data_IF_975381488892
#
_entry.id   IF_975381488892
#
_cell.length_a   1.000
_cell.length_b   1.000
_cell.length_c   1.000
_cell.angle_alpha   90.00
_cell.angle_beta   90.00
_cell.angle_gamma   90.00
#
_symmetry.space_group_name_H-M   'P 1'
#
loop_
_entity.id
_entity.type
_entity.pdbx_description
1 polymer ?
#
# COMPACT_ATOMS: atom_id res chain seq x y z
N UNK A 1 -25.80 -55.12 19.33
CA UNK A 1 -26.89 -55.02 18.74
C UNK A 1 -27.24 -54.19 17.72
N UNK A 2 -27.40 -54.38 16.59
CA UNK A 2 -28.28 -53.52 15.45
C UNK A 2 -27.51 -52.36 15.07
N UNK A 3 -26.97 -51.64 13.70
CA UNK A 3 -27.31 -52.40 12.38
C UNK A 3 -27.84 -50.70 11.60
N UNK A 4 -27.67 -50.88 10.43
CA UNK A 4 -27.94 -50.05 9.29
C UNK A 4 -27.99 -48.24 9.51
N UNK A 5 -27.44 -47.42 8.89
CA UNK A 5 -27.87 -47.88 7.05
C UNK A 5 -26.64 -46.63 7.06
N UNK A 6 -26.19 -47.25 5.18
CA UNK A 6 -25.62 -46.77 4.32
C UNK A 6 -25.99 -45.89 3.63
N UNK A 7 -25.44 -45.09 2.59
CA UNK A 7 -26.10 -44.41 1.14
C UNK A 7 -27.61 -43.39 1.11
N UNK A 8 -26.76 -42.29 1.58
CA UNK A 8 -27.50 -40.68 1.01
C UNK A 8 -26.60 -40.25 0.16
N UNK A 9 -25.23 -40.37 -0.68
CA UNK A 9 -25.38 -40.13 -2.06
C UNK A 9 -25.89 -38.83 -2.64
N UNK A 10 -24.58 -38.11 -2.60
CA UNK A 10 -24.80 -37.37 -3.98
C UNK A 10 -25.93 -36.86 -4.62
N UNK A 11 -26.17 -36.08 -3.82
CA UNK A 11 -28.08 -35.73 -4.72
C UNK A 11 -27.94 -34.06 -4.16
N UNK A 12 -27.07 -33.52 -4.01
CA UNK A 12 -27.07 -31.82 -3.84
C UNK A 12 -25.71 -31.22 -5.12
N UNK A 13 -25.16 -31.45 -5.85
CA UNK A 13 -24.61 -31.16 -6.85
C UNK A 13 -25.11 -30.69 -8.23
N UNK A 14 -26.33 -30.80 -8.28
CA UNK A 14 -27.11 -31.19 -9.70
C UNK A 14 -28.14 -30.23 -10.15
N UNK A 15 -28.52 -29.17 -9.58
CA UNK A 15 -29.46 -27.81 -9.77
C UNK A 15 -29.22 -26.46 -10.34
N UNK A 16 -27.89 -26.48 -11.02
CA UNK A 16 -27.86 -24.91 -11.38
C UNK A 16 -27.34 -24.95 -12.76
N UNK A 17 -27.54 -26.17 -13.80
CA UNK A 17 -26.94 -26.54 -15.07
C UNK A 17 -28.61 -26.45 -16.22
N UNK A 18 -29.31 -26.19 -15.65
CA UNK A 18 -30.74 -25.67 -16.37
C UNK A 18 -31.33 -24.44 -16.28
N UNK A 19 -30.43 -23.28 -17.28
CA UNK A 19 -31.50 -22.23 -18.03
C UNK A 19 -30.48 -21.86 -18.88
N UNK A 20 -30.22 -23.41 -20.02
CA UNK A 20 -29.65 -22.99 -21.17
C UNK A 20 -30.64 -23.40 -22.03
N UNK A 21 -31.59 -23.14 -22.63
CA UNK A 21 -32.62 -23.43 -23.87
C UNK A 21 -33.91 -23.59 -23.56
N UNK A 22 -34.19 -22.09 -24.15
CA UNK A 22 -35.51 -21.96 -25.31
C UNK A 22 -35.37 -20.87 -26.80
N UNK A 23 -35.01 -21.32 -27.55
CA UNK A 23 -35.28 -21.18 -29.17
C UNK A 23 -35.79 -20.22 -29.37
N UNK A 24 -35.38 -19.46 -30.48
CA UNK A 24 -35.81 -18.90 -31.85
C UNK A 24 -37.75 -18.64 -31.93
N UNK A 25 -38.55 -18.02 -32.37
CA UNK A 25 -37.80 -17.03 -33.52
C UNK A 25 -39.20 -16.18 -33.97
N UNK A 26 -39.21 -15.05 -33.91
CA UNK A 26 -39.90 -14.34 -35.30
C UNK A 26 -39.04 -12.61 -35.51
N UNK A 27 -39.61 -12.01 -36.31
CA UNK A 27 -38.47 -11.26 -37.77
C UNK A 27 -39.38 -9.42 -37.01
N UNK A 28 -38.65 -8.57 -37.44
CA UNK A 28 -39.24 -7.63 -37.90
C UNK A 28 -39.40 -6.16 -36.78
N UNK A 29 -38.35 -5.61 -36.23
CA UNK A 29 -38.36 -4.53 -36.28
C UNK A 29 -37.30 -3.12 -35.30
N UNK A 30 -36.83 -2.70 -36.24
CA UNK A 30 -35.84 -1.38 -36.39
C UNK A 30 -35.71 -0.29 -35.01
N UNK A 31 -35.26 -0.41 -34.48
CA UNK A 31 -35.03 0.92 -33.50
C UNK A 31 -33.45 0.78 -32.19
N UNK A 32 -32.92 1.36 -32.83
CA UNK A 32 -31.82 2.40 -32.27
C UNK A 32 -31.48 1.54 -30.43
N UNK A 33 -30.62 1.47 -30.00
CA UNK A 33 -29.69 1.76 -28.79
C UNK A 33 -30.09 2.48 -28.17
N UNK A 34 -30.18 1.61 -26.67
CA UNK A 34 -29.36 2.65 -25.64
C UNK A 34 -29.01 1.57 -24.35
N UNK A 35 -28.40 1.36 -24.51
CA UNK A 35 -27.10 0.95 -23.16
C UNK A 35 -26.75 1.55 -22.66
N UNK A 36 -26.93 2.42 -21.68
CA UNK A 36 -26.50 3.61 -20.64
C UNK A 36 -26.95 3.36 -18.91
N UNK A 37 -27.26 1.78 -18.36
CA UNK A 37 -26.82 2.04 -16.62
C UNK A 37 -26.54 0.67 -16.42
N UNK A 38 -24.92 0.83 -16.70
CA UNK A 38 -24.78 -0.22 -15.41
C UNK A 38 -23.30 0.16 -15.08
N UNK A 39 -22.51 1.59 -15.46
CA UNK A 39 -21.24 1.83 -15.32
C UNK A 39 -21.47 2.78 -14.50
N UNK A 40 -21.60 3.35 -13.11
CA UNK A 40 -22.07 4.72 -12.46
C UNK A 40 -21.27 4.12 -11.13
N UNK A 41 -20.51 2.80 -10.86
CA UNK A 41 -20.59 2.44 -9.59
C UNK A 41 -19.08 2.62 -9.29
N UNK A 42 -18.48 2.01 -10.35
CA UNK A 42 -16.69 2.20 -9.86
C UNK A 42 -15.95 3.49 -9.87
N UNK A 43 -16.12 4.46 -9.43
CA UNK A 43 -15.42 5.52 -9.45
C UNK A 43 -15.32 6.46 -8.39
N UNK A 44 -15.67 5.80 -6.66
CA UNK A 44 -15.54 6.68 -5.74
C UNK A 44 -14.58 6.46 -4.94
N UNK A 45 -13.07 4.86 -5.68
CA UNK A 45 -12.12 4.52 -4.52
C UNK A 45 -11.01 4.73 -5.22
N UNK A 46 -10.83 5.68 -6.28
CA UNK A 46 -9.88 5.83 -7.10
C UNK A 46 -9.83 7.47 -7.96
N UNK A 47 -9.62 8.42 -6.68
CA UNK A 47 -9.87 9.99 -6.72
C UNK A 47 -9.02 10.72 -5.56
N UNK A 48 -7.91 9.88 -5.17
CA UNK A 48 -7.03 10.50 -4.23
C UNK A 48 -5.94 10.88 -4.83
N UNK A 49 -5.77 10.43 -6.00
CA UNK A 49 -5.13 11.03 -7.24
C UNK A 49 -5.01 12.34 -7.98
N UNK A 50 -6.63 12.79 -8.21
CA UNK A 50 -7.03 14.23 -8.87
C UNK A 50 -5.40 14.98 -8.82
N UNK A 51 -5.21 15.62 -10.00
CA UNK A 51 -4.38 16.83 -10.47
C UNK A 51 -4.50 17.87 -9.67
N UNK A 52 -3.88 17.64 -8.41
CA UNK A 52 -4.03 19.23 -7.82
C UNK A 52 -2.25 19.67 -8.10
N UNK A 53 -2.38 20.93 -8.86
CA UNK A 53 -1.27 21.74 -9.18
C UNK A 53 -1.18 22.36 -7.30
N UNK A 54 -0.34 21.36 -6.72
CA UNK A 54 -0.66 21.90 -5.02
C UNK A 54 0.72 22.93 -4.81
N UNK A 55 1.51 23.56 -5.73
CA UNK A 55 2.14 24.47 -6.01
C UNK A 55 1.99 25.77 -5.36
N UNK A 56 0.51 25.92 -5.62
CA UNK A 56 -0.32 27.41 -5.49
C UNK A 56 -1.40 27.33 -4.91
N UNK A 57 -1.31 25.88 -4.10
CA UNK A 57 -3.18 25.60 -3.77
C UNK A 57 -3.05 25.41 -2.32
N UNK A 58 -3.60 25.88 -1.02
CA UNK A 58 -3.67 25.51 0.17
C UNK A 58 -4.82 24.24 0.36
N UNK A 59 -4.18 23.00 0.37
CA UNK A 59 -4.97 22.09 0.84
C UNK A 59 -5.71 22.08 2.37
N UNK A 60 -7.48 21.74 1.46
CA UNK A 60 -8.25 21.61 2.77
C UNK A 60 -7.89 20.55 3.58
N UNK A 61 -8.59 20.95 5.04
CA UNK A 61 -8.36 20.01 6.01
C UNK A 61 -8.29 18.61 5.79
N UNK A 62 -9.79 17.50 4.78
CA UNK A 62 -9.67 16.54 4.75
C UNK A 62 -8.76 16.15 3.68
N UNK A 63 -8.15 17.13 2.88
CA UNK A 63 -6.94 17.06 1.91
C UNK A 63 -6.16 16.30 2.53
N UNK A 64 -5.18 17.12 3.96
CA UNK A 64 -4.28 16.49 4.74
C UNK A 64 -4.39 15.56 5.30
N UNK A 65 -5.66 15.38 5.91
CA UNK A 65 -5.91 13.89 6.58
C UNK A 65 -6.15 12.70 5.90
N UNK A 66 -6.43 12.85 4.49
CA UNK A 66 -6.21 11.48 3.52
C UNK A 66 -4.63 11.46 2.85
N UNK A 67 -4.24 12.24 3.43
CA UNK A 67 -2.57 12.16 2.80
C UNK A 67 -2.22 11.54 4.49
N UNK A 68 -2.42 12.31 5.66
CA UNK A 68 -2.16 11.43 6.46
C UNK A 68 -2.31 10.24 6.72
N UNK A 69 -3.55 9.60 6.06
CA UNK A 69 -3.83 8.39 6.14
C UNK A 69 -3.01 8.05 5.32
N UNK A 70 -2.78 8.11 3.77
CA UNK A 70 -2.01 7.41 3.04
C UNK A 70 -0.53 7.42 3.54
N UNK A 71 0.27 8.16 4.60
CA UNK A 71 1.74 8.16 4.89
C UNK A 71 1.12 6.84 5.86
N UNK A 72 0.05 6.59 6.51
CA UNK A 72 -0.09 5.36 7.41
C UNK A 72 0.11 4.47 6.55
N UNK A 73 -0.79 4.04 5.34
CA UNK A 73 -0.48 2.94 4.94
C UNK A 73 0.50 2.38 4.36
N UNK A 74 1.25 3.51 3.46
CA UNK A 74 2.65 3.74 3.05
C UNK A 74 3.99 3.02 4.24
N UNK A 75 3.28 3.18 5.48
CA UNK A 75 4.54 2.59 6.57
C UNK A 75 4.09 1.70 7.01
N UNK A 76 2.97 1.22 6.40
CA UNK A 76 2.27 -0.38 6.84
C UNK A 76 3.17 -1.19 6.14
N UNK A 77 2.78 -0.88 4.90
CA UNK A 77 3.39 -1.75 3.39
C UNK A 77 5.23 -1.61 3.47
N UNK A 78 5.89 -0.10 4.17
CA UNK A 78 7.18 -1.03 4.26
C UNK A 78 7.33 -1.55 5.18
N UNK A 79 6.46 -2.00 6.49
CA UNK A 79 7.11 -3.00 7.82
C UNK A 79 6.45 -4.44 6.80
N UNK A 80 5.53 -4.17 6.12
CA UNK A 80 4.95 -5.71 5.33
C UNK A 80 6.48 -5.95 4.34
N UNK A 81 6.51 -5.19 3.82
CA UNK A 81 8.03 -5.30 2.58
C UNK A 81 9.45 -5.82 3.77
N UNK A 82 9.52 -5.19 4.95
CA UNK A 82 10.59 -5.46 5.84
C UNK A 82 10.56 -6.95 6.20
N UNK A 83 9.83 -7.46 6.59
CA UNK A 83 8.89 -8.85 6.57
C UNK A 83 9.32 -10.17 5.73
N UNK A 84 9.46 -9.43 4.52
CA UNK A 84 9.46 -10.28 3.35
C UNK A 84 11.08 -10.29 3.42
N UNK A 85 12.21 -9.12 3.49
CA UNK A 85 12.98 -9.13 3.21
C UNK A 85 14.01 -9.96 4.12
N UNK A 86 13.69 -10.05 5.26
CA UNK A 86 13.82 -10.73 6.90
C UNK A 86 13.65 -12.18 6.65
N UNK A 87 12.81 -12.36 6.04
CA UNK A 87 12.33 -13.91 5.77
C UNK A 87 13.30 -14.81 5.11
N UNK A 88 14.22 -16.09 5.65
CA UNK A 88 15.06 -16.82 5.44
C UNK A 88 14.41 -17.47 4.13
N UNK A 89 12.97 -18.33 4.27
CA UNK A 89 12.39 -18.86 3.57
C UNK A 89 11.69 -18.34 2.38
N UNK A 90 11.71 -17.15 1.87
CA UNK A 90 11.58 -16.19 1.17
C UNK A 90 13.13 -16.39 -0.08
N UNK A 91 12.98 -16.53 -1.31
CA UNK A 91 14.27 -16.47 -2.67
C UNK A 91 14.18 -14.92 -2.62
N UNK A 92 15.64 -15.30 -2.77
CA UNK A 92 16.31 -13.88 -3.51
C UNK A 92 15.61 -12.96 -4.27
N UNK A 93 15.04 -13.45 -5.24
CA UNK A 93 14.33 -12.72 -6.15
C UNK A 93 13.45 -11.73 -5.68
N UNK A 94 11.92 -12.54 -5.24
CA UNK A 94 11.34 -11.46 -4.57
C UNK A 94 11.44 -11.08 -3.43
N UNK A 95 12.78 -10.86 -2.67
CA UNK A 95 13.58 -10.30 -1.94
C UNK A 95 13.80 -9.04 -2.03
N UNK A 96 14.62 -8.96 -3.62
CA UNK A 96 15.43 -8.34 -4.61
C UNK A 96 14.26 -7.00 -4.56
N UNK A 97 12.94 -7.60 -5.17
CA UNK A 97 11.71 -6.96 -5.62
C UNK A 97 11.48 -5.98 -4.57
N UNK A 98 11.29 -6.78 -3.23
CA UNK A 98 10.20 -6.03 -2.34
C UNK A 98 11.20 -4.71 -1.79
N UNK A 99 12.85 -5.17 -1.92
CA UNK A 99 13.96 -3.75 -1.47
C UNK A 99 13.21 -2.69 -2.48
N UNK A 100 12.96 -3.06 -4.06
CA UNK A 100 12.60 -2.07 -4.60
C UNK A 100 11.35 -1.17 -4.46
N UNK A 101 10.46 -2.59 -4.06
CA UNK A 101 8.95 -1.40 -4.04
C UNK A 101 9.11 -0.61 -2.39
N UNK A 102 9.67 -1.40 -1.44
CA UNK A 102 9.88 -0.39 -0.11
C UNK A 102 10.85 0.42 -0.61
N UNK A 103 11.73 0.75 -1.41
CA UNK A 103 12.10 2.03 -1.58
C UNK A 103 11.33 3.01 -2.47
N UNK A 104 10.43 2.23 -3.10
CA UNK A 104 9.76 3.06 -4.04
C UNK A 104 8.61 4.32 -3.10
N UNK A 105 8.10 3.74 -2.07
CA UNK A 105 7.41 4.44 -0.40
C UNK A 105 8.12 5.54 -0.25
N UNK A 106 9.49 5.92 -0.18
CA UNK A 106 10.03 7.17 -0.25
C UNK A 106 10.41 8.38 -0.92
N UNK A 107 10.67 9.52 -0.37
CA UNK A 107 10.89 10.47 -0.82
C UNK A 107 12.13 10.67 -2.13
N UNK A 108 13.22 9.96 -1.42
CA UNK A 108 13.95 9.56 -2.40
C UNK A 108 14.91 8.35 -1.90
N UNK A 109 15.81 7.95 -2.82
CA UNK A 109 17.28 6.78 -2.78
C UNK A 109 18.17 7.62 -1.46
N UNK A 110 17.95 8.83 -0.89
CA UNK A 110 18.79 9.05 -0.19
C UNK A 110 18.32 9.30 1.29
N UNK A 111 17.18 8.85 1.47
CA UNK A 111 16.60 8.47 2.67
C UNK A 111 17.64 7.78 3.89
N UNK A 112 17.47 8.11 4.84
CA UNK A 112 18.40 8.13 5.57
C UNK A 112 17.56 7.52 6.68
N UNK A 113 18.12 5.94 7.56
CA UNK A 113 17.88 5.25 8.75
C UNK A 113 18.40 5.36 9.54
N UNK A 114 18.22 6.03 10.87
CA UNK A 114 19.24 6.39 11.73
C UNK A 114 18.45 5.38 13.00
N UNK A 115 19.60 5.15 13.88
CA UNK A 115 19.34 4.65 15.07
C UNK A 115 19.11 2.72 14.25
N UNK A 116 19.79 2.23 13.95
CA UNK A 116 19.36 0.88 13.06
C UNK A 116 18.53 0.19 14.57
N UNK A 117 17.61 -0.87 13.80
CA UNK A 117 16.72 -1.70 14.49
C UNK A 117 17.91 -2.81 15.27
N UNK A 118 18.68 -2.77 13.88
CA UNK A 118 19.80 -4.15 13.53
C UNK A 118 21.31 -3.90 12.73
N UNK A 119 21.52 -2.87 13.26
CA UNK A 119 23.45 -2.53 13.26
C UNK A 119 23.04 -1.48 14.45
N UNK A 120 24.62 -2.45 15.21
CA UNK A 120 24.69 -1.51 16.86
C UNK A 120 25.76 -0.26 16.17
N UNK A 121 24.61 0.93 15.50
CA UNK A 121 25.71 2.01 15.53
C UNK A 121 24.15 2.93 15.55
N UNK A 122 24.66 4.46 16.01
CA UNK A 122 23.89 5.44 16.05
C UNK A 122 23.94 6.37 14.77
N UNK A 123 24.50 5.59 14.04
CA UNK A 123 24.97 6.49 12.66
C UNK A 123 23.73 6.25 11.72
N UNK A 124 23.20 7.61 10.59
CA UNK A 124 22.49 7.41 10.01
C UNK A 124 22.94 6.70 8.72
N UNK A 125 22.19 5.68 8.01
CA UNK A 125 22.39 4.78 7.40
C UNK A 125 21.35 4.72 5.66
N UNK A 126 22.09 4.89 4.63
CA UNK A 126 21.28 4.79 3.20
C UNK A 126 19.95 3.98 3.73
N UNK A 127 18.65 4.21 3.08
CA UNK A 127 18.03 3.01 3.88
C UNK A 127 17.85 1.76 2.69
N UNK A 128 18.93 1.97 1.39
CA UNK A 128 19.22 0.74 0.50
C UNK A 128 19.52 0.04 1.28
N UNK A 129 20.88 0.77 1.88
CA UNK A 129 21.62 0.22 2.85
C UNK A 129 21.18 -0.97 3.54
N UNK A 130 20.31 -0.10 4.38
CA UNK A 130 19.91 -1.13 5.86
C UNK A 130 19.21 -2.23 5.15
N UNK A 131 18.43 -2.15 3.97
CA UNK A 131 17.88 -3.00 3.56
C UNK A 131 18.43 -4.57 3.12
N UNK A 132 19.26 -3.82 2.37
CA UNK A 132 20.19 -4.79 1.95
C UNK A 132 21.21 -5.78 2.97
N UNK A 133 21.33 -4.81 4.12
CA UNK A 133 21.87 -5.71 5.47
C UNK A 133 21.15 -6.44 5.82
N UNK A 134 19.61 -6.28 5.89
CA UNK A 134 18.43 -7.19 6.32
C UNK A 134 18.23 -8.31 5.68
N UNK A 135 18.25 -8.29 4.27
CA UNK A 135 18.35 -9.36 3.31
C UNK A 135 19.29 -10.16 3.36
N UNK A 136 20.59 -9.86 4.21
CA UNK A 136 21.81 -10.73 4.36
C UNK A 136 22.05 -11.69 5.42
N UNK A 137 20.96 -10.64 6.61
CA UNK A 137 21.10 -11.26 8.02
C UNK A 137 20.10 -12.69 7.79
N UNK A 138 21.02 -13.44 8.67
CA UNK A 138 20.07 -14.70 8.97
C UNK A 138 19.22 -14.87 10.26
N UNK A 139 19.16 -14.37 10.85
CA UNK A 139 18.19 -14.00 11.76
C UNK A 139 16.66 -13.35 11.35
N UNK A 140 16.19 -14.21 11.13
CA UNK A 140 14.79 -13.73 11.19
C UNK A 140 13.81 -12.03 12.25
N UNK A 141 13.52 -11.04 11.64
CA UNK A 141 13.35 -9.91 12.85
C UNK A 141 11.65 -10.31 12.31
N UNK A 142 11.31 -10.08 13.59
CA UNK A 142 9.77 -9.84 14.48
C UNK A 142 9.65 -8.47 14.13
N UNK A 143 9.13 -7.82 13.26
CA UNK A 143 8.46 -6.28 13.37
C UNK A 143 7.07 -6.51 13.60
N UNK A 144 6.73 -5.84 14.28
CA UNK A 144 5.21 -5.66 14.12
C UNK A 144 4.71 -3.88 14.85
N UNK A 145 3.96 -2.89 14.12
CA UNK A 145 3.53 -2.24 14.76
C UNK A 145 2.50 -2.19 15.73
N UNK A 146 2.99 -1.73 16.89
CA UNK A 146 1.64 -1.11 18.26
C UNK A 146 1.09 -0.18 17.85
N UNK A 147 1.40 0.97 17.08
CA UNK A 147 0.82 2.36 17.45
C UNK A 147 1.43 3.18 16.35
N UNK A 148 0.68 4.31 15.71
CA UNK A 148 1.14 5.53 14.82
C UNK A 148 0.13 6.29 15.25
N UNK A 149 1.36 7.66 15.61
CA UNK A 149 0.36 8.86 15.28
C UNK A 149 1.08 9.86 14.56
N UNK A 150 0.31 10.56 14.81
CA UNK A 150 1.00 12.73 14.05
C UNK A 150 1.19 13.11 15.04
N UNK A 151 2.53 13.32 15.19
CA UNK A 151 3.04 14.32 16.29
C UNK A 151 2.99 15.96 15.28
N UNK A 152 3.44 15.97 14.37
CA UNK A 152 3.16 17.79 13.37
C UNK A 152 2.33 17.06 12.43
N UNK A 153 1.08 17.47 11.99
CA UNK A 153 0.05 16.94 11.46
C UNK A 153 0.44 17.65 10.11
N UNK A 154 0.20 17.67 8.78
CA UNK A 154 0.51 17.96 7.64
C UNK A 154 0.05 19.45 7.22
N UNK A 155 1.67 19.94 6.77
CA UNK A 155 1.13 21.61 7.13
C UNK A 155 2.12 22.31 5.81
N UNK A 156 1.46 22.96 5.41
CA UNK A 156 2.51 23.96 4.32
C UNK A 156 3.92 24.54 4.78
N UNK A 157 4.53 24.73 4.33
CA UNK A 157 5.60 25.65 4.49
C UNK A 157 5.73 27.45 3.83
N UNK A 158 6.34 28.35 4.19
CA UNK A 158 6.24 29.56 3.18
C UNK A 158 6.46 29.38 1.62
N UNK A 159 6.63 28.17 1.07
CA UNK A 159 6.66 27.91 -0.25
C UNK A 159 5.84 26.70 -0.72
N UNK A 160 4.64 26.19 0.21
CA UNK A 160 3.27 25.59 -0.64
C UNK A 160 4.41 24.18 -0.09
N UNK A 161 5.30 24.18 0.81
CA UNK A 161 6.05 22.08 0.68
C UNK A 161 5.32 21.87 1.52
N UNK A 162 4.63 20.81 1.84
CA UNK A 162 3.50 20.14 2.97
C UNK A 162 4.43 19.10 3.10
N UNK A 163 4.48 19.27 4.69
CA UNK A 163 5.63 18.45 5.48
C UNK A 163 4.86 17.47 6.91
N UNK A 164 4.96 16.50 7.67
CA UNK A 164 4.95 16.10 8.92
C UNK A 164 5.45 15.42 9.61
N UNK A 165 5.53 15.34 10.60
CA UNK A 165 5.96 14.42 11.35
C UNK A 165 4.94 12.58 12.04
N UNK A 166 5.65 11.69 11.80
CA UNK A 166 4.70 10.66 12.74
C UNK A 166 5.35 9.96 13.94
N UNK A 167 5.06 9.99 15.13
CA UNK A 167 5.49 8.91 15.75
C UNK A 167 5.23 7.28 15.35
N UNK A 168 5.97 6.68 15.47
CA UNK A 168 5.79 5.05 15.39
C UNK A 168 6.01 4.26 16.88
N UNK A 169 5.51 3.21 17.19
CA UNK A 169 6.01 2.55 18.01
C UNK A 169 5.96 0.69 17.57
N UNK A 170 7.30 0.33 17.51
CA UNK A 170 7.29 -0.93 16.76
C UNK A 170 7.47 -1.45 17.66
N UNK A 171 7.32 -2.97 17.80
CA UNK A 171 7.95 -4.20 18.70
C UNK A 171 8.52 -4.96 17.77
N UNK A 172 10.08 -5.27 17.85
CA UNK A 172 10.87 -5.99 17.35
C UNK A 172 11.60 -6.56 18.35
N UNK A 173 11.27 -7.73 17.80
CA UNK A 173 11.97 -9.37 19.05
C UNK A 173 11.60 -9.10 20.48
N UNK A 174 10.02 -8.37 20.26
CA UNK A 174 9.75 -8.47 21.97
C UNK A 174 9.88 -7.01 22.12
N UNK A 175 10.99 -6.17 21.55
CA UNK A 175 11.31 -5.01 22.52
C UNK A 175 10.44 -4.01 21.63
N UNK A 176 9.85 -2.89 22.57
CA UNK A 176 9.30 -1.95 21.90
C UNK A 176 10.09 -0.56 21.30
N UNK A 177 10.07 0.13 20.49
CA UNK A 177 11.18 1.07 20.38
C UNK A 177 10.33 1.87 19.37
N UNK A 178 10.62 3.64 19.90
CA UNK A 178 9.75 4.33 19.08
C UNK A 178 10.69 5.15 18.19
N UNK A 179 9.89 5.42 17.20
CA UNK A 179 10.65 5.85 15.86
C UNK A 179 9.87 6.78 15.71
N UNK A 180 10.25 8.48 15.20
CA UNK A 180 10.12 9.30 14.12
C UNK A 180 10.40 9.08 12.99
N UNK A 181 8.73 9.20 11.94
CA UNK A 181 8.96 9.28 10.46
C UNK A 181 8.43 10.69 9.78
N UNK A 182 9.76 11.37 9.14
CA UNK A 182 9.13 12.61 8.48
C UNK A 182 8.22 11.85 7.09
N UNK A 183 7.33 12.49 6.98
CA UNK A 183 6.64 12.12 5.76
C UNK A 183 6.61 13.85 4.43
N UNK A 184 6.49 14.18 3.35
CA UNK A 184 6.41 14.96 2.69
C UNK A 184 5.89 14.39 1.49
N UNK A 185 4.50 15.81 0.94
CA UNK A 185 4.29 15.52 -0.48
C UNK A 185 5.11 16.10 -1.75
N UNK A 186 5.25 14.96 -2.72
CA UNK A 186 6.03 15.27 -3.47
C UNK A 186 5.60 15.30 -4.98
N UNK A 187 5.77 15.98 -5.97
CA UNK A 187 5.52 15.63 -7.32
C UNK A 187 5.94 14.35 -7.81
N UNK A 188 5.92 13.40 -8.52
CA UNK A 188 6.19 12.02 -8.91
C UNK A 188 5.66 12.35 -10.53
N UNK A 189 6.06 11.53 -11.70
CA UNK A 189 5.99 11.24 -13.38
C UNK A 189 5.42 10.02 -12.98
N UNK A 190 4.61 9.55 -12.81
CA UNK A 190 4.41 7.91 -12.62
C UNK A 190 3.13 7.93 -14.06
N UNK A 191 3.47 6.69 -14.72
CA UNK A 191 3.16 5.77 -15.83
C UNK A 191 1.66 5.60 -15.58
N UNK A 192 0.84 5.69 -17.12
CA UNK A 192 -0.47 5.10 -16.67
C UNK A 192 -0.89 4.64 -18.30
N UNK A 193 -0.61 3.27 -18.07
CA UNK A 193 -0.73 3.01 -19.82
C UNK A 193 0.61 3.40 -20.73
N UNK A 194 0.40 4.38 -21.87
CA UNK A 194 1.21 4.97 -22.05
C UNK A 194 1.39 6.18 -22.12
N UNK A 195 0.62 6.97 -20.59
CA UNK A 195 0.84 7.97 -20.41
C UNK A 195 1.49 8.41 -19.46
N UNK A 196 2.57 9.36 -19.29
CA UNK A 196 2.57 9.88 -18.36
C UNK A 196 2.32 11.07 -17.81
N UNK A 197 2.05 11.00 -16.14
CA UNK A 197 1.19 12.07 -15.74
C UNK A 197 2.16 12.74 -14.10
N UNK A 198 2.33 13.85 -13.96
CA UNK A 198 2.77 14.81 -13.05
C UNK A 198 1.47 14.05 -11.99
N UNK A 199 1.63 13.68 -10.58
CA UNK A 199 1.03 13.70 -9.56
C UNK A 199 1.72 14.13 -8.26
N UNK A 200 1.09 14.62 -7.29
CA UNK A 200 1.40 14.68 -5.94
C UNK A 200 0.97 13.36 -5.22
N UNK A 201 1.98 13.23 -4.38
CA UNK A 201 1.87 11.67 -3.37
C UNK A 201 2.68 12.11 -1.99
N UNK A 202 1.72 11.32 -0.61
CA UNK A 202 3.06 11.45 -0.01
C UNK A 202 3.88 10.62 -0.05
N UNK A 203 5.03 11.31 0.24
CA UNK A 203 6.41 10.03 0.42
C UNK A 203 6.98 10.37 2.11
N UNK A 204 7.15 8.98 2.35
CA UNK A 204 8.18 8.76 3.63
C UNK A 204 9.22 9.59 3.33
N UNK A 205 9.66 10.16 4.88
CA UNK A 205 11.16 10.66 4.47
C UNK A 205 12.05 9.84 5.28
N UNK A 206 13.24 10.43 6.50
CA UNK A 206 13.75 10.45 6.96
C UNK A 206 12.78 8.91 8.04
N UNK A 207 13.70 8.25 9.12
CA UNK A 207 13.46 7.56 10.14
C UNK A 207 14.45 7.87 11.25
N UNK A 208 14.07 7.69 12.42
CA UNK A 208 15.08 8.28 13.34
C UNK A 208 14.30 7.66 14.52
#
# INVERSE_FOLDING_TARGET
MRKLISNIIVFYTLLLLYSCASESQDRNNMTTATEAESASQFNEDISLEKKMNVKNTLLTTEQKEAFQLRAIEKLEDFIDYLKIIADQKIDSELKQHSISLALELFINDSTLFTDSILADTTEAIPLKSFLTTIQTNKTPILVTIEAIKFTVPITADSLFNYQGNMEVILNIDGKKITKNVNVQLVEKNKKFGTINKEITEIGLGNIY
#
